data_IF_241316524268
#
_entry.id   IF_241316524268
#
_cell.length_a   1.000
_cell.length_b   1.000
_cell.length_c   1.000
_cell.angle_alpha   90.00
_cell.angle_beta   90.00
_cell.angle_gamma   90.00
#
_symmetry.space_group_name_H-M   'P 1'
#
loop_
_entity.id
_entity.type
_entity.pdbx_description
1 polymer ?
#
# COMPACT_ATOMS: atom_id res chain seq x y z
N UNK A 1 -1.49 42.17 -35.83
CA UNK A 1 -0.93 42.56 -34.36
C UNK A 1 -2.24 41.64 -33.69
N UNK A 2 -1.93 40.93 -32.86
CA UNK A 2 -2.61 40.15 -31.49
C UNK A 2 -2.64 40.59 -30.52
N UNK A 3 -3.58 41.15 -30.29
CA UNK A 3 -3.72 42.04 -28.75
C UNK A 3 -3.32 41.24 -27.69
N UNK A 4 -2.81 41.33 -26.70
CA UNK A 4 -2.13 40.95 -25.73
C UNK A 4 -3.38 41.31 -24.34
N UNK A 5 -4.05 40.47 -24.34
CA UNK A 5 -5.09 40.47 -22.93
C UNK A 5 -4.80 40.80 -21.28
N UNK A 6 -4.79 42.27 -21.18
CA UNK A 6 -3.69 42.82 -19.84
C UNK A 6 -4.53 42.36 -18.59
N UNK A 7 -5.01 41.24 -18.38
CA UNK A 7 -5.51 40.27 -17.19
C UNK A 7 -5.67 39.02 -16.62
N UNK A 8 -4.44 38.82 -16.83
CA UNK A 8 -3.76 37.27 -17.03
C UNK A 8 -2.67 37.92 -15.62
N UNK A 9 -3.12 37.48 -14.44
CA UNK A 9 -2.82 37.46 -12.94
C UNK A 9 -1.10 36.17 -13.20
N UNK A 10 -0.23 36.46 -13.36
CA UNK A 10 0.90 35.85 -12.95
C UNK A 10 1.54 35.50 -11.75
N UNK A 11 0.32 35.36 -10.81
CA UNK A 11 0.86 34.98 -9.56
C UNK A 11 -0.20 33.34 -10.13
N UNK A 12 -1.33 33.92 -10.58
CA UNK A 12 -2.54 32.27 -10.61
C UNK A 12 -1.62 31.43 -11.28
N UNK A 13 -0.92 31.88 -12.36
CA UNK A 13 -0.55 31.04 -13.02
C UNK A 13 0.76 30.11 -12.48
N UNK A 14 1.37 30.91 -11.60
CA UNK A 14 2.69 30.04 -10.67
C UNK A 14 2.23 29.35 -9.41
N UNK A 15 1.50 29.46 -8.89
CA UNK A 15 0.63 28.80 -7.99
C UNK A 15 -0.27 27.42 -8.62
N UNK A 16 -0.95 27.86 -9.42
CA UNK A 16 -1.00 26.26 -10.40
C UNK A 16 -0.04 24.93 -10.25
N UNK A 17 1.04 26.08 -10.78
CA UNK A 17 2.38 24.98 -11.48
C UNK A 17 2.99 24.71 -10.35
N UNK A 18 2.81 24.75 -9.00
CA UNK A 18 3.76 24.15 -7.84
C UNK A 18 2.62 23.32 -7.52
N UNK A 19 1.74 22.60 -7.19
CA UNK A 19 0.78 21.98 -6.75
C UNK A 19 0.50 20.89 -7.72
N UNK A 20 0.97 20.78 -9.15
CA UNK A 20 1.33 19.74 -10.11
C UNK A 20 2.48 18.93 -10.77
N UNK A 21 2.68 18.06 -10.45
CA UNK A 21 4.52 17.71 -11.05
C UNK A 21 4.47 16.20 -12.31
N UNK A 22 4.69 17.32 -13.41
CA UNK A 22 4.69 16.12 -14.74
C UNK A 22 5.87 15.29 -14.17
N UNK A 23 5.30 14.20 -14.55
CA UNK A 23 6.59 13.52 -14.49
C UNK A 23 7.22 12.88 -16.06
N UNK A 24 6.81 13.45 -17.02
CA UNK A 24 7.21 13.69 -18.44
C UNK A 24 8.20 14.33 -18.70
N UNK A 25 8.65 15.23 -18.09
CA UNK A 25 9.50 16.27 -18.31
C UNK A 25 10.73 15.56 -16.89
N UNK A 26 12.15 15.91 -17.87
CA UNK A 26 13.28 15.91 -17.05
C UNK A 26 13.61 14.76 -16.70
N UNK A 27 14.40 14.36 -15.92
CA UNK A 27 15.35 12.90 -15.75
C UNK A 27 14.42 12.35 -14.82
N UNK A 28 14.07 10.79 -15.26
CA UNK A 28 13.52 9.85 -14.84
C UNK A 28 13.86 9.54 -13.20
N UNK A 29 14.85 9.13 -13.13
CA UNK A 29 15.48 8.83 -12.09
C UNK A 29 15.04 10.01 -10.79
N UNK A 30 15.45 11.48 -10.86
CA UNK A 30 15.13 12.36 -10.49
C UNK A 30 13.66 12.19 -9.74
N UNK A 31 12.74 12.20 -10.99
CA UNK A 31 11.43 12.28 -10.66
C UNK A 31 11.00 10.96 -10.22
N UNK A 32 11.19 9.50 -9.84
CA UNK A 32 10.64 8.84 -9.34
C UNK A 32 11.37 8.63 -7.96
N UNK A 33 12.97 9.18 -8.00
CA UNK A 33 13.20 9.92 -5.85
C UNK A 33 12.61 10.84 -5.78
N UNK A 34 11.92 11.68 -6.26
CA UNK A 34 11.41 12.39 -5.77
C UNK A 34 9.87 12.29 -5.00
N UNK A 35 9.56 11.51 -5.60
CA UNK A 35 7.94 11.18 -5.75
C UNK A 35 8.07 9.76 -4.62
N UNK A 36 8.88 9.20 -4.65
CA UNK A 36 9.10 7.67 -3.98
C UNK A 36 9.48 8.31 -2.49
N UNK A 37 10.21 9.42 -2.31
CA UNK A 37 10.56 10.00 -0.93
C UNK A 37 9.28 9.94 0.30
N UNK A 38 8.47 11.03 -0.25
CA UNK A 38 7.77 11.47 0.70
C UNK A 38 6.98 9.72 1.34
N UNK A 39 6.45 8.71 0.22
CA UNK A 39 5.95 8.21 0.33
C UNK A 39 6.20 7.02 1.46
N UNK A 40 7.92 7.08 1.15
CA UNK A 40 8.48 5.52 1.81
C UNK A 40 8.97 6.51 3.67
N UNK A 41 8.88 7.54 3.57
CA UNK A 41 8.93 8.61 5.08
C UNK A 41 7.29 8.22 5.62
N UNK A 42 6.36 8.39 4.77
CA UNK A 42 5.02 8.40 5.46
C UNK A 42 4.46 7.15 5.98
N UNK A 43 4.92 5.83 5.01
CA UNK A 43 4.84 4.52 5.59
C UNK A 43 6.04 4.19 6.58
N UNK A 44 7.25 4.78 7.12
CA UNK A 44 7.51 4.71 8.05
C UNK A 44 7.15 5.30 9.33
N UNK A 45 6.63 6.40 9.03
CA UNK A 45 5.89 7.49 10.08
C UNK A 45 4.10 6.30 10.37
N UNK A 46 3.98 5.84 9.45
CA UNK A 46 2.70 5.10 9.80
C UNK A 46 3.02 3.58 10.41
N UNK A 47 4.08 3.56 10.40
CA UNK A 47 4.63 1.91 11.35
C UNK A 47 5.06 2.45 12.64
N UNK A 48 5.51 3.76 12.69
CA UNK A 48 5.53 4.45 13.99
C UNK A 48 4.23 4.42 14.89
N UNK A 49 3.33 5.15 14.32
CA UNK A 49 2.13 5.20 15.16
C UNK A 49 1.29 3.76 15.44
N UNK A 50 1.76 3.10 14.34
CA UNK A 50 1.16 1.46 14.99
C UNK A 50 1.67 1.33 15.95
N UNK A 51 3.20 1.54 16.46
CA UNK A 51 3.63 0.70 17.55
C UNK A 51 2.98 1.70 18.66
N UNK A 52 3.21 3.09 18.79
CA UNK A 52 2.55 3.91 19.35
C UNK A 52 1.34 3.63 20.30
N UNK A 53 0.33 3.39 19.33
CA UNK A 53 -0.88 3.30 19.40
C UNK A 53 -1.01 1.72 20.05
N UNK A 54 -0.35 0.47 19.82
CA UNK A 54 0.13 -0.78 20.60
C UNK A 54 0.10 -0.55 22.17
N UNK A 55 1.58 0.50 22.10
CA UNK A 55 1.56 0.86 23.57
C UNK A 55 0.73 1.49 23.93
N UNK A 56 0.17 2.35 23.77
CA UNK A 56 -1.20 2.97 24.44
C UNK A 56 -2.42 2.02 24.76
N UNK A 57 -2.81 1.25 24.34
CA UNK A 57 -3.87 0.35 24.36
C UNK A 57 -3.31 -0.54 25.03
N UNK A 58 -2.20 -1.35 25.16
CA UNK A 58 -1.19 -2.65 25.80
C UNK A 58 -1.27 -1.84 27.18
N UNK A 59 -0.68 -0.61 27.46
CA UNK A 59 -0.22 -0.11 28.66
C UNK A 59 -1.49 0.12 29.74
N UNK A 60 -2.62 1.37 29.21
CA UNK A 60 -3.32 1.52 29.76
C UNK A 60 -4.96 0.91 29.54
N UNK A 61 -4.92 -0.52 28.89
CA UNK A 61 -6.46 -1.06 28.69
C UNK A 61 -5.81 -2.52 29.23
N UNK A 62 -4.53 -2.64 28.93
CA UNK A 62 -4.10 -4.33 29.17
C UNK A 62 -3.63 -5.18 28.12
N UNK A 63 -3.09 -6.11 28.53
CA UNK A 63 -2.60 -6.93 27.16
C UNK A 63 -4.03 -7.82 26.82
N UNK A 64 -5.22 -7.96 27.33
CA UNK A 64 -6.27 -8.47 26.85
C UNK A 64 -6.84 -7.87 25.34
N UNK A 65 -6.49 -6.66 25.88
CA UNK A 65 -7.16 -5.62 25.11
C UNK A 65 -6.35 -5.78 23.25
N UNK A 66 -5.11 -5.50 23.63
CA UNK A 66 -3.73 -5.77 23.11
C UNK A 66 -3.70 -7.02 22.03
N UNK A 67 -4.01 -8.30 22.57
CA UNK A 67 -4.33 -9.36 22.24
C UNK A 67 -5.63 -9.44 21.09
N UNK A 68 -7.05 -8.73 21.76
CA UNK A 68 -8.08 -8.63 20.68
C UNK A 68 -7.74 -7.52 19.76
N UNK A 69 -6.77 -6.49 19.70
CA UNK A 69 -6.58 -5.95 18.88
C UNK A 69 -5.56 -6.48 17.49
N UNK A 70 -4.90 -7.51 18.19
CA UNK A 70 -3.71 -8.05 17.79
C UNK A 70 -4.39 -9.24 16.47
N UNK A 71 -5.67 -9.93 17.28
CA UNK A 71 -6.70 -11.09 16.50
C UNK A 71 -7.35 -10.42 15.72
N UNK A 72 -7.85 -8.72 15.50
CA UNK A 72 -8.09 -8.50 14.43
C UNK A 72 -7.07 -7.75 13.18
N UNK A 73 -6.12 -8.47 13.55
CA UNK A 73 -4.99 -7.21 12.53
C UNK A 73 -5.24 -8.19 11.00
N UNK A 74 -5.32 -9.63 11.10
CA UNK A 74 -5.14 -10.38 9.82
C UNK A 74 -6.67 -10.33 9.07
N UNK A 75 -7.34 -9.87 9.60
CA UNK A 75 -8.76 -9.73 9.13
C UNK A 75 -8.77 -8.36 8.55
N UNK A 76 -8.69 -7.11 9.33
CA UNK A 76 -8.73 -6.11 8.61
C UNK A 76 -7.14 -6.01 7.76
N UNK A 77 -6.23 -6.85 7.43
CA UNK A 77 -5.51 -6.19 6.44
C UNK A 77 -5.71 -6.92 4.94
N UNK A 78 -6.36 -8.15 4.73
CA UNK A 78 -7.16 -8.71 3.84
C UNK A 78 -8.40 -7.65 3.17
N UNK A 79 -8.95 -6.72 4.02
CA UNK A 79 -9.99 -6.02 3.56
C UNK A 79 -9.81 -4.85 3.13
N UNK A 80 -8.81 -4.42 4.25
CA UNK A 80 -7.85 -2.77 3.83
C UNK A 80 -7.05 -2.98 2.56
N UNK A 81 -6.67 -4.29 2.37
CA UNK A 81 -5.62 -4.50 1.79
C UNK A 81 -6.38 -4.62 0.33
N UNK A 82 -7.23 -4.96 0.20
CA UNK A 82 -8.45 -4.52 -1.18
C UNK A 82 -8.91 -3.31 -1.42
N UNK A 83 -9.31 -2.83 -0.11
CA UNK A 83 -9.98 -0.84 -0.16
C UNK A 83 -8.08 -0.34 -1.26
N UNK A 84 -7.26 -0.59 -0.54
CA UNK A 84 -5.97 0.23 -0.89
C UNK A 84 -5.61 -0.02 -2.39
N UNK A 85 -5.64 -1.30 -2.58
CA UNK A 85 -5.59 -2.17 -4.19
C UNK A 85 -6.21 -1.40 -5.02
N UNK A 86 -7.94 -1.49 -4.86
CA UNK A 86 -8.72 -0.70 -5.99
C UNK A 86 -8.61 0.39 -6.24
N UNK A 87 -8.34 1.22 -5.03
CA UNK A 87 -8.13 2.71 -5.08
C UNK A 87 -7.17 3.20 -6.26
N UNK A 88 -5.77 2.29 -5.12
CA UNK A 88 -4.72 2.62 -6.28
C UNK A 88 -4.99 2.14 -7.51
N UNK A 89 -5.85 1.10 -8.40
CA UNK A 89 -5.75 0.90 -9.20
C UNK A 89 -6.90 2.26 -9.91
N UNK A 90 -7.75 2.51 -9.49
CA UNK A 90 -8.83 3.69 -10.11
C UNK A 90 -7.51 5.56 -10.26
N UNK A 91 -6.61 5.07 -9.88
CA UNK A 91 -5.97 6.75 -10.25
C UNK A 91 -4.92 6.11 -11.30
N UNK A 92 -5.13 4.75 -11.58
CA UNK A 92 -4.25 4.68 -13.12
C UNK A 92 -4.75 5.46 -14.74
N UNK A 93 -5.87 5.11 -14.55
CA UNK A 93 -6.77 6.14 -15.78
C UNK A 93 -6.86 7.21 -15.51
N UNK A 94 -6.56 8.03 -14.08
CA UNK A 94 -6.17 9.28 -13.98
C UNK A 94 -5.08 9.86 -14.17
N UNK A 95 -3.86 9.02 -14.10
CA UNK A 95 -2.63 9.38 -14.51
C UNK A 95 -2.52 9.38 -16.35
N UNK A 96 -2.93 8.46 -16.72
CA UNK A 96 -2.95 8.00 -18.26
C UNK A 96 -3.76 9.52 -18.24
N UNK A 97 -4.66 9.98 -18.48
CA UNK A 97 -5.54 11.42 -18.64
C UNK A 97 -4.74 12.20 -18.78
N UNK A 98 -4.31 12.11 -17.16
CA UNK A 98 -3.49 13.78 -17.00
C UNK A 98 -1.83 13.89 -17.90
N UNK A 99 -1.06 12.66 -18.32
CA UNK A 99 -0.26 12.65 -18.97
C UNK A 99 -0.09 12.97 -20.24
N UNK A 100 -1.67 12.58 -21.16
CA UNK A 100 -2.23 12.97 -22.25
C UNK A 100 -2.71 14.33 -22.27
N UNK A 101 -2.97 14.55 -21.22
CA UNK A 101 -3.41 16.06 -21.03
C UNK A 101 -4.92 16.73 -21.69
N UNK A 102 -5.46 15.28 -21.81
CA UNK A 102 -6.74 15.14 -21.67
C UNK A 102 -7.68 15.50 -20.08
N UNK A 103 -7.41 16.36 -20.03
CA UNK A 103 -7.77 17.19 -18.86
C UNK A 103 -9.60 16.63 -19.04
N UNK A 104 -10.26 16.98 -19.68
CA UNK A 104 -11.84 16.58 -19.82
C UNK A 104 -12.09 15.36 -19.31
N UNK A 105 -11.46 13.83 -20.13
CA UNK A 105 -11.59 12.65 -19.85
C UNK A 105 -11.17 12.29 -18.28
N UNK A 106 -9.93 12.74 -17.89
CA UNK A 106 -9.34 13.08 -16.39
C UNK A 106 -10.22 12.94 -15.74
N UNK A 107 -11.10 13.81 -15.74
CA UNK A 107 -12.21 14.45 -14.37
C UNK A 107 -13.54 13.74 -14.53
N UNK A 108 -13.68 12.53 -16.16
CA UNK A 108 -15.11 12.06 -16.02
C UNK A 108 -14.33 10.77 -15.22
N UNK A 109 -13.08 10.34 -15.20
CA UNK A 109 -12.58 9.41 -14.43
C UNK A 109 -12.59 9.43 -13.04
N UNK A 110 -12.24 10.34 -12.45
CA UNK A 110 -12.34 11.18 -11.06
C UNK A 110 -14.09 11.09 -10.81
N UNK A 111 -14.75 11.60 -11.39
CA UNK A 111 -16.37 11.63 -10.77
C UNK A 111 -16.81 9.91 -10.70
N UNK A 112 -16.38 8.96 -11.88
CA UNK A 112 -16.87 7.94 -11.77
C UNK A 112 -16.06 7.11 -10.81
N UNK A 113 -14.77 7.37 -10.67
CA UNK A 113 -13.99 6.88 -9.30
C UNK A 113 -14.81 6.79 -8.32
N UNK A 114 -14.90 8.58 -8.31
CA UNK A 114 -16.06 8.57 -6.50
C UNK A 114 -16.78 7.99 -6.85
N UNK A 115 -17.74 7.40 -7.27
CA UNK A 115 -18.86 6.97 -7.26
C UNK A 115 -18.96 5.49 -7.17
N UNK A 116 -17.92 4.75 -7.82
CA UNK A 116 -17.60 3.46 -7.23
C UNK A 116 -16.93 2.95 -5.71
N UNK A 117 -15.95 4.00 -5.47
CA UNK A 117 -15.70 4.12 -4.52
C UNK A 117 -16.51 4.13 -3.59
N UNK A 118 -17.67 5.28 -3.21
CA UNK A 118 -18.60 5.27 -2.27
C UNK A 118 -20.25 4.06 -2.42
N UNK A 119 -19.86 3.83 -3.32
CA UNK A 119 -20.68 1.90 -3.33
C UNK A 119 -19.99 0.57 -3.22
N UNK A 120 -18.56 0.81 -3.55
CA UNK A 120 -18.30 -0.24 -2.94
C UNK A 120 -17.49 -0.12 -1.60
N UNK A 121 -17.02 0.78 -0.93
CA UNK A 121 -17.21 1.11 0.50
C UNK A 121 -18.79 0.58 1.40
N UNK A 122 -19.56 0.90 1.06
CA UNK A 122 -20.78 0.77 1.78
C UNK A 122 -21.22 -0.28 1.23
N UNK A 123 -20.86 -1.02 0.40
CA UNK A 123 -21.51 -2.65 0.14
C UNK A 123 -19.89 -3.98 1.36
N UNK A 124 -18.69 -2.63 0.84
CA UNK A 124 -17.82 -3.72 1.90
C UNK A 124 -18.39 -3.80 3.17
N UNK A 125 -18.43 -1.93 3.49
CA UNK A 125 -18.73 -2.08 5.07
C UNK A 125 -19.81 -2.87 5.77
N UNK A 126 -20.80 -3.07 5.20
CA UNK A 126 -22.41 -3.70 5.33
C UNK A 126 -22.22 -5.40 5.35
N UNK A 127 -21.23 -5.65 4.30
CA UNK A 127 -20.92 -7.20 4.18
C UNK A 127 -19.96 -7.25 5.61
N UNK A 128 -18.92 -6.63 6.08
CA UNK A 128 -17.80 -6.66 6.96
C UNK A 128 -18.74 -6.60 8.26
N UNK A 129 -19.74 -5.71 8.36
CA UNK A 129 -20.68 -5.50 9.90
C UNK A 129 -21.63 -6.85 9.71
N UNK A 130 -22.24 -7.10 8.93
CA UNK A 130 -23.02 -8.54 8.85
C UNK A 130 -21.89 -9.74 9.48
N UNK A 131 -21.31 -10.14 8.71
CA UNK A 131 -20.23 -10.79 9.19
C UNK A 131 -19.17 -11.20 9.85
N UNK A 132 -19.36 -9.80 10.73
CA UNK A 132 -18.10 -9.78 11.65
C UNK A 132 -18.02 -10.53 13.20
N UNK A 133 -19.40 -10.99 13.13
CA UNK A 133 -19.69 -12.24 14.29
C UNK A 133 -19.40 -13.71 14.21
N UNK A 134 -19.44 -13.44 12.49
CA UNK A 134 -19.05 -15.05 12.18
C UNK A 134 -17.31 -15.34 11.70
N UNK A 135 -16.93 -14.01 11.21
CA UNK A 135 -15.60 -14.07 10.84
C UNK A 135 -14.85 -14.36 12.07
N UNK A 136 -14.92 -13.67 13.35
CA UNK A 136 -14.01 -13.58 14.31
C UNK A 136 -14.19 -15.35 15.35
N UNK A 137 -15.74 -16.26 14.95
CA UNK A 137 -15.48 -17.44 15.40
C UNK A 137 -15.12 -18.10 14.35
N UNK A 138 -14.80 -17.98 12.65
CA UNK A 138 -14.03 -18.35 11.94
C UNK A 138 -12.81 -18.40 12.29
N UNK A 139 -11.83 -17.35 12.90
CA UNK A 139 -10.48 -17.65 13.05
C UNK A 139 -10.31 -17.90 14.81
N UNK A 140 -11.55 -18.48 15.29
CA UNK A 140 -11.19 -18.87 16.60
C UNK A 140 -10.52 -18.40 17.91
N UNK A 141 -11.44 -16.77 17.76
CA UNK A 141 -10.82 -15.90 18.71
C UNK A 141 -11.59 -16.53 20.04
N UNK A 142 -10.16 -16.48 20.79
CA UNK A 142 -10.56 -16.59 22.46
C UNK A 142 -11.72 -15.87 22.87
N UNK A 143 -12.89 -16.79 23.75
CA UNK A 143 -13.75 -16.05 24.39
C UNK A 143 -13.73 -15.09 25.53
N UNK A 144 -12.91 -14.79 26.22
CA UNK A 144 -12.34 -13.89 26.95
C UNK A 144 -11.70 -12.08 26.26
N UNK A 145 -11.82 -12.91 25.24
CA UNK A 145 -11.17 -11.30 24.33
C UNK A 145 -12.25 -11.00 23.15
N UNK A 146 -13.06 -11.44 23.07
CA UNK A 146 -14.38 -11.50 21.87
C UNK A 146 -15.07 -10.61 21.84
N UNK A 147 -15.20 -10.08 23.06
CA UNK A 147 -16.25 -8.81 23.28
C UNK A 147 -15.17 -7.39 22.51
N UNK A 148 -13.73 -7.56 23.42
CA UNK A 148 -13.32 -6.19 22.81
C UNK A 148 -12.87 -6.22 21.20
N UNK A 149 -12.29 -7.99 20.72
CA UNK A 149 -12.34 -7.97 19.20
C UNK A 149 -13.28 -7.36 18.32
N UNK A 150 -14.61 -7.70 18.77
CA UNK A 150 -15.73 -7.97 17.93
C UNK A 150 -15.74 -6.34 18.45
N UNK A 151 -16.06 -5.64 19.30
CA UNK A 151 -16.12 -3.73 19.25
C UNK A 151 -15.37 -3.03 18.51
N UNK A 152 -13.78 -3.87 18.61
CA UNK A 152 -12.84 -2.77 17.43
C UNK A 152 -13.06 -3.11 16.36
N UNK A 153 -13.16 -4.23 16.08
CA UNK A 153 -13.36 -4.79 14.43
C UNK A 153 -14.56 -4.20 14.04
N UNK A 154 -16.14 -4.20 14.39
CA UNK A 154 -17.39 -3.29 14.51
C UNK A 154 -16.58 -1.80 13.81
N UNK A 155 -16.20 -0.90 14.63
CA UNK A 155 -15.58 0.61 14.86
C UNK A 155 -14.72 0.48 13.02
N UNK A 156 -13.65 -0.52 13.49
CA UNK A 156 -12.84 -0.68 11.97
C UNK A 156 -13.34 -0.79 10.50
N UNK A 157 -14.79 -0.88 10.66
CA UNK A 157 -15.70 -1.65 9.48
C UNK A 157 -16.60 -0.60 9.05
N UNK A 158 -16.92 0.30 10.36
CA UNK A 158 -17.71 1.32 10.14
C UNK A 158 -16.99 2.40 9.78
N UNK A 159 -15.23 2.20 9.39
CA UNK A 159 -14.35 3.44 9.18
C UNK A 159 -14.27 3.35 7.70
N UNK A 160 -14.10 2.20 7.01
CA UNK A 160 -14.31 1.61 5.86
C UNK A 160 -14.21 2.47 4.60
N UNK A 161 -15.59 3.39 5.06
CA UNK A 161 -15.73 4.46 3.85
C UNK A 161 -14.73 5.83 4.14
N UNK A 162 -14.41 6.17 5.26
CA UNK A 162 -13.53 7.19 5.38
C UNK A 162 -11.66 6.75 4.80
N UNK A 163 -11.56 5.02 5.30
CA UNK A 163 -10.14 4.80 4.22
C UNK A 163 -10.15 4.53 2.90
N UNK A 164 -11.17 3.89 2.32
CA UNK A 164 -11.76 4.37 0.92
C UNK A 164 -11.89 5.18 0.35
N UNK A 165 -12.01 7.05 0.93
CA UNK A 165 -12.31 7.87 0.72
C UNK A 165 -10.91 8.62 0.84
N UNK A 166 -10.01 8.70 1.65
CA UNK A 166 -8.78 8.72 1.90
C UNK A 166 -7.49 8.42 1.13
N UNK A 167 -8.02 7.21 0.50
CA UNK A 167 -7.07 6.57 -0.32
C UNK A 167 -7.13 6.79 -1.71
N UNK A 168 -8.44 7.03 -2.39
CA UNK A 168 -9.04 7.74 -3.50
C UNK A 168 -8.60 8.68 -3.55
N UNK A 169 -8.85 9.70 -2.48
CA UNK A 169 -8.60 11.00 -2.97
C UNK A 169 -7.04 11.41 -2.87
N UNK A 170 -6.06 10.80 -1.69
CA UNK A 170 -4.94 10.64 -1.78
C UNK A 170 -4.27 9.73 -3.21
N UNK A 171 -4.69 9.10 -3.90
CA UNK A 171 -4.80 8.53 -4.74
C UNK A 171 -5.32 9.33 -6.35
N UNK A 172 -5.90 10.26 -6.02
CA UNK A 172 -5.80 10.94 -7.59
C UNK A 172 -4.89 11.78 -7.21
N UNK A 173 -4.90 12.66 -5.87
CA UNK A 173 -3.74 13.36 -6.11
C UNK A 173 -2.18 12.84 -6.56
N UNK A 174 -2.05 11.66 -5.96
CA UNK A 174 -0.83 11.21 -6.52
C UNK A 174 -0.48 10.91 -8.03
N UNK A 175 -1.57 10.78 -8.80
CA UNK A 175 -2.29 10.60 -10.29
C UNK A 175 -1.47 12.13 -10.70
N UNK A 176 -1.46 12.77 -10.45
CA UNK A 176 -1.04 14.23 -10.61
C UNK A 176 0.64 14.52 -10.28
N UNK A 177 1.25 13.63 -9.40
CA UNK A 177 2.62 13.69 -9.92
C UNK A 177 2.56 13.80 -8.33
N UNK A 178 2.00 14.54 -7.34
CA UNK A 178 2.16 15.20 -6.56
C UNK A 178 2.29 13.97 -4.83
N UNK A 179 3.28 13.45 -3.96
CA UNK A 179 3.01 12.51 -3.12
C UNK A 179 3.49 13.14 -1.62
N UNK A 180 4.25 14.08 -2.10
CA UNK A 180 4.05 15.62 -0.36
C UNK A 180 2.46 15.88 0.32
N UNK A 181 1.56 15.87 -0.45
CA UNK A 181 0.28 16.38 0.20
C UNK A 181 -0.08 15.17 0.63
N UNK A 182 -0.17 13.75 0.38
CA UNK A 182 -0.86 13.27 0.78
C UNK A 182 0.03 12.80 1.97
N UNK A 183 1.60 12.60 2.40
CA UNK A 183 2.05 12.90 3.14
C UNK A 183 2.06 13.32 4.02
N UNK A 184 2.01 14.66 4.22
CA UNK A 184 1.34 15.73 5.14
C UNK A 184 0.08 15.39 5.85
N UNK A 185 -0.55 14.74 4.94
CA UNK A 185 -2.42 14.62 5.49
C UNK A 185 -2.32 12.87 6.32
N UNK A 186 -1.30 12.32 6.10
CA UNK A 186 -1.03 11.49 6.74
C UNK A 186 -0.62 11.62 8.78
N UNK A 187 0.85 12.31 8.16
CA UNK A 187 1.14 13.15 9.47
C UNK A 187 0.27 13.63 11.01
N UNK A 188 -0.26 14.69 10.15
CA UNK A 188 -1.49 15.23 10.57
C UNK A 188 -2.61 14.46 11.60
N UNK A 189 -3.23 13.04 10.48
CA UNK A 189 -3.74 12.16 11.14
C UNK A 189 -2.90 10.84 12.14
N UNK A 190 -1.86 11.11 11.46
CA UNK A 190 -1.58 10.29 13.04
C UNK A 190 -1.03 11.03 13.96
N UNK A 191 -1.30 12.15 14.37
CA UNK A 191 -0.73 12.88 15.43
C UNK A 191 -2.18 13.40 15.76
N UNK A 192 -3.42 13.51 15.56
CA UNK A 192 -4.88 13.84 15.56
C UNK A 192 -5.11 12.26 15.94
N UNK A 193 -4.96 11.12 15.78
CA UNK A 193 -5.16 9.82 16.22
C UNK A 193 -4.29 9.50 17.64
N UNK A 194 -3.06 9.37 17.60
CA UNK A 194 -2.13 9.74 18.94
C UNK A 194 -2.86 10.48 19.92
N UNK A 195 -3.60 12.18 19.42
CA UNK A 195 -4.30 12.81 20.49
C UNK A 195 -5.23 12.78 20.90
N UNK A 196 -6.39 11.86 20.49
CA UNK A 196 -7.72 10.82 20.54
C UNK A 196 -7.67 10.19 21.17
N UNK A 197 -6.11 9.02 20.99
CA UNK A 197 -6.33 7.63 21.67
C UNK A 197 -5.92 8.04 23.23
N UNK A 198 -5.18 9.10 23.54
CA UNK A 198 -4.99 9.75 24.86
C UNK A 198 -6.26 10.45 25.33
N UNK A 199 -7.15 10.92 24.87
CA UNK A 199 -8.51 11.40 25.45
C UNK A 199 -9.43 10.60 25.67
N UNK A 200 -9.46 9.82 24.46
CA UNK A 200 -10.27 8.79 24.56
C UNK A 200 -10.35 7.76 25.34
N UNK A 201 -9.02 7.12 25.43
CA UNK A 201 -8.62 6.07 26.84
C UNK A 201 -8.25 6.95 27.87
N UNK A 202 -7.43 7.41 28.28
CA UNK A 202 -7.25 7.84 29.33
C UNK A 202 -7.80 8.55 30.01
N UNK A 203 -8.79 9.80 29.75
CA UNK A 203 -9.55 10.77 29.84
C UNK A 203 -10.77 10.16 30.05
N UNK A 204 -11.76 9.94 28.63
CA UNK A 204 -12.73 8.90 28.89
C UNK A 204 -12.95 7.78 29.40
N UNK A 205 -11.96 6.92 29.72
CA UNK A 205 -12.19 5.44 29.63
C UNK A 205 -12.72 4.86 28.92
N UNK A 206 -12.71 5.09 27.30
CA UNK A 206 -13.64 3.99 26.38
C UNK A 206 -12.72 2.66 26.00
N UNK A 207 -11.82 2.57 27.15
CA UNK A 207 -10.98 1.02 26.50
C UNK A 207 -10.76 0.82 24.97
N UNK A 208 -11.16 -0.04 24.54
CA UNK A 208 -10.97 -0.33 22.93
C UNK A 208 -11.57 0.15 22.13
N UNK A 209 -12.94 0.59 22.68
CA UNK A 209 -13.56 1.87 21.65
C UNK A 209 -13.35 2.81 21.74
N UNK A 210 -12.50 3.25 22.30
CA UNK A 210 -11.62 4.80 22.44
C UNK A 210 -10.68 4.64 21.25
N UNK A 211 -9.81 3.91 21.20
CA UNK A 211 -9.05 3.46 20.20
C UNK A 211 -9.73 3.24 18.59
N UNK A 212 -10.80 2.23 18.24
CA UNK A 212 -11.59 2.21 17.19
C UNK A 212 -11.86 3.99 17.15
N UNK A 213 -12.80 4.61 17.73
CA UNK A 213 -13.28 5.67 17.50
C UNK A 213 -11.98 6.69 16.89
N UNK A 214 -11.17 6.75 17.73
CA UNK A 214 -9.68 7.18 17.56
C UNK A 214 -9.42 7.39 15.60
N UNK A 215 -9.38 6.02 15.59
CA UNK A 215 -8.90 5.80 14.36
C UNK A 215 -9.84 6.66 13.19
N UNK A 216 -11.72 6.06 13.58
CA UNK A 216 -12.41 6.60 13.29
C UNK A 216 -12.21 8.45 12.53
N UNK A 217 -11.56 9.22 13.78
CA UNK A 217 -12.11 10.66 13.59
C UNK A 217 -10.72 10.98 13.31
N UNK A 218 -9.75 10.02 13.56
CA UNK A 218 -8.28 10.77 12.31
C UNK A 218 -8.87 10.22 11.06
N UNK A 219 -8.94 9.78 10.51
CA UNK A 219 -8.99 9.09 9.19
C UNK A 219 -10.34 9.80 8.45
N UNK A 220 -11.54 10.45 9.27
CA UNK A 220 -12.37 11.41 8.91
C UNK A 220 -11.83 13.08 8.75
N UNK A 221 -10.91 13.23 9.22
CA UNK A 221 -9.77 14.64 9.53
C UNK A 221 -8.87 14.42 8.03
N UNK A 222 -8.51 13.40 7.68
CA UNK A 222 -7.60 13.38 6.28
C UNK A 222 -8.34 13.12 5.45
N UNK A 223 -9.33 12.51 4.98
CA UNK A 223 -10.82 13.02 4.08
C UNK A 223 -10.83 14.39 3.96
N UNK A 224 -11.11 14.88 4.95
CA UNK A 224 -11.44 16.26 5.21
C UNK A 224 -10.27 17.10 4.50
N UNK A 225 -9.53 16.90 5.07
CA UNK A 225 -7.86 17.90 4.34
C UNK A 225 -7.73 17.62 2.78
N UNK A 226 -7.82 16.26 2.60
CA UNK A 226 -8.19 15.94 1.05
C UNK A 226 -9.09 16.87 -0.13
N UNK A 227 -10.38 16.54 0.98
CA UNK A 227 -11.59 17.79 0.18
C UNK A 227 -10.61 19.16 -0.11
N UNK A 228 -10.35 19.71 0.93
CA UNK A 228 -10.06 21.07 1.28
C UNK A 228 -8.97 21.26 0.50
N UNK A 229 -7.78 20.34 0.20
CA UNK A 229 -6.57 20.35 -0.67
C UNK A 229 -7.24 21.01 -2.17
N UNK A 230 -7.74 19.86 -2.63
CA UNK A 230 -8.59 19.69 -4.00
C UNK A 230 -8.87 20.70 -4.41
N UNK A 231 -9.92 21.62 -3.35
CA UNK A 231 -10.86 22.40 -3.96
C UNK A 231 -10.37 23.88 -3.78
N UNK A 232 -8.99 23.71 -3.33
CA UNK A 232 -7.94 25.02 -3.27
C UNK A 232 -6.61 25.01 -4.02
N UNK A 233 -6.64 24.08 -4.32
CA UNK A 233 -4.88 23.91 -4.80
C UNK A 233 -4.85 23.15 -5.90
N UNK A 234 -5.97 22.58 -6.25
CA UNK A 234 -5.89 21.32 -7.39
C UNK A 234 -7.53 21.52 -8.28
N UNK A 235 -8.04 22.61 -8.46
CA UNK A 235 -9.24 22.55 -9.13
C UNK A 235 -9.70 21.64 -10.71
N UNK A 236 -8.24 21.40 -11.08
CA UNK A 236 -8.15 20.39 -12.19
C UNK A 236 -8.56 19.20 -12.25
N UNK A 237 -8.80 18.65 -10.69
CA UNK A 237 -9.63 17.39 -10.26
C UNK A 237 -10.84 17.57 -10.62
N UNK A 238 -11.68 18.41 -10.18
CA UNK A 238 -12.53 18.88 -9.83
C UNK A 238 -13.91 18.69 -11.50
N UNK A 239 -14.54 17.60 -11.26
CA UNK A 239 -15.44 17.32 -12.27
C UNK A 239 -16.61 18.83 -12.72
N UNK A 240 -16.77 19.52 -13.80
CA UNK A 240 -17.59 20.21 -13.80
C UNK A 240 -18.59 20.33 -14.59
N UNK A 241 -19.81 21.03 -14.81
CA UNK A 241 -21.32 20.27 -16.25
C UNK A 241 -21.08 18.68 -16.06
N UNK A 242 -21.07 18.06 -17.13
CA UNK A 242 -21.66 17.00 -18.29
C UNK A 242 -20.27 15.98 -17.69
N UNK A 243 -19.32 16.56 -17.04
CA UNK A 243 -17.68 15.62 -16.07
C UNK A 243 -18.60 14.76 -15.67
N UNK A 244 -19.49 15.15 -14.67
CA UNK A 244 -20.41 14.72 -13.83
C UNK A 244 -21.39 13.45 -13.75
N UNK A 245 -21.67 13.42 -15.75
CA UNK A 245 -22.45 11.93 -15.28
C UNK A 245 -21.74 10.73 -16.11
N UNK A 246 -22.73 9.92 -15.15
CA UNK A 246 -22.13 8.96 -15.27
C UNK A 246 -22.03 7.92 -16.77
N UNK A 247 -21.01 7.46 -16.69
CA UNK A 247 -20.39 6.81 -17.92
C UNK A 247 -19.66 5.17 -17.97
N UNK A 248 -20.53 4.35 -18.50
CA UNK A 248 -20.57 3.31 -18.07
C UNK A 248 -18.89 2.22 -18.88
N UNK A 249 -18.58 3.05 -20.04
CA UNK A 249 -17.39 2.04 -20.62
C UNK A 249 -16.17 2.87 -19.68
N UNK A 250 -16.31 4.01 -18.62
CA UNK A 250 -14.98 4.44 -18.28
C UNK A 250 -15.17 3.91 -17.08
N UNK A 251 -16.52 3.69 -16.06
CA UNK A 251 -16.56 2.70 -15.05
C UNK A 251 -16.29 1.54 -15.27
N UNK A 252 -16.39 0.64 -16.11
CA UNK A 252 -15.76 -0.51 -16.68
C UNK A 252 -14.26 -0.48 -16.82
N UNK A 253 -13.45 0.34 -17.49
CA UNK A 253 -12.25 0.61 -17.12
C UNK A 253 -11.87 1.07 -15.65
N UNK A 254 -12.47 1.50 -15.00
CA UNK A 254 -11.95 1.68 -14.00
C UNK A 254 -11.77 0.90 -12.64
N UNK A 255 -12.82 -0.57 -12.98
CA UNK A 255 -13.14 -1.31 -12.33
C UNK A 255 -12.22 -2.70 -12.94
N UNK A 256 -12.14 -2.60 -14.07
CA UNK A 256 -10.94 -3.51 -14.99
C UNK A 256 -9.38 -3.36 -14.00
N UNK A 257 -9.07 -1.96 -13.65
CA UNK A 257 -7.45 -2.01 -13.08
C UNK A 257 -8.16 -1.52 -11.38
N UNK A 258 -9.50 -1.14 -10.80
CA UNK A 258 -8.89 -1.58 -9.27
C UNK A 258 -9.29 -2.84 -8.48
N UNK A 259 -10.30 -3.57 -9.00
CA UNK A 259 -10.85 -4.31 -8.77
C UNK A 259 -9.29 -5.57 -8.87
N UNK A 260 -8.49 -6.21 -10.15
CA UNK A 260 -7.48 -6.79 -10.31
C UNK A 260 -6.61 -6.47 -8.96
N UNK A 261 -6.53 -5.06 -8.97
CA UNK A 261 -5.51 -4.57 -7.88
C UNK A 261 -5.69 -5.29 -6.22
N UNK A 262 -6.89 -4.99 -6.04
CA UNK A 262 -7.58 -5.10 -4.82
C UNK A 262 -7.55 -6.51 -4.28
N UNK A 263 -8.00 -7.48 -5.67
CA UNK A 263 -7.68 -9.08 -5.15
C UNK A 263 -6.15 -9.34 -5.12
N UNK A 264 -5.66 -8.80 -5.90
CA UNK A 264 -3.17 -8.94 -5.81
C UNK A 264 -3.54 -9.00 -4.11
N UNK A 265 -3.98 -7.97 -3.68
CA UNK A 265 -3.50 -7.46 -2.20
C UNK A 265 -3.97 -9.29 -1.61
N UNK A 266 -5.18 -9.39 -1.71
CA UNK A 266 -6.04 -9.95 -0.54
C UNK A 266 -5.21 -11.51 -1.11
N UNK A 267 -5.03 -11.95 -2.20
CA UNK A 267 -4.12 -13.19 -3.12
C UNK A 267 -2.87 -13.05 -2.10
N UNK A 268 -2.42 -12.38 -2.33
CA UNK A 268 -0.77 -12.33 -1.52
C UNK A 268 -1.20 -13.02 -0.29
N UNK A 269 -1.79 -11.98 0.46
CA UNK A 269 -2.38 -12.10 1.74
C UNK A 269 -2.85 -13.63 2.72
N UNK A 270 -3.51 -14.22 1.50
CA UNK A 270 -3.57 -15.96 1.37
C UNK A 270 -2.40 -16.31 1.87
N UNK A 271 -1.51 -16.09 0.91
CA UNK A 271 -0.30 -17.00 0.71
C UNK A 271 0.33 -16.77 1.94
N UNK A 272 0.66 -15.26 2.34
CA UNK A 272 1.27 -15.19 4.10
C UNK A 272 0.56 -15.83 5.10
N UNK A 273 -0.87 -16.01 5.45
CA UNK A 273 -1.11 -16.90 6.27
C UNK A 273 -1.01 -18.25 6.23
N UNK A 274 -0.74 -18.48 4.95
CA UNK A 274 -0.59 -20.14 4.45
C UNK A 274 0.75 -20.00 5.42
N UNK A 275 2.09 -19.52 4.69
CA UNK A 275 3.37 -19.63 5.37
C UNK A 275 3.48 -19.18 7.21
N UNK A 276 2.46 -18.44 7.11
CA UNK A 276 2.43 -18.30 8.98
C UNK A 276 1.94 -19.69 9.69
N UNK A 277 0.72 -20.46 9.09
CA UNK A 277 0.14 -21.12 9.50
C UNK A 277 0.96 -22.46 9.92
N UNK A 278 2.28 -22.75 8.68
CA UNK A 278 3.26 -23.46 8.19
C UNK A 278 4.44 -23.24 9.83
N UNK A 279 4.65 -22.06 10.07
CA UNK A 279 5.69 -21.41 10.59
C UNK A 279 5.27 -21.81 12.84
N UNK A 280 3.85 -21.36 12.18
CA UNK A 280 3.12 -21.61 13.77
C UNK A 280 3.38 -23.61 14.16
N UNK A 281 3.20 -24.00 13.10
CA UNK A 281 3.13 -26.02 13.43
C UNK A 281 4.11 -25.63 13.82
N UNK A 282 5.27 -25.10 13.82
CA UNK A 282 7.03 -25.37 14.13
C UNK A 282 7.29 -24.59 15.54
N UNK A 283 6.30 -24.44 16.60
CA UNK A 283 6.29 -23.92 17.84
C UNK A 283 6.84 -22.36 18.16
N UNK A 284 6.79 -22.54 19.71
CA UNK A 284 6.91 -20.50 19.91
C UNK A 284 8.62 -19.87 19.32
N UNK A 285 9.33 -20.22 19.34
CA UNK A 285 10.61 -19.80 18.94
C UNK A 285 10.43 -19.59 17.67
N UNK A 286 10.09 -20.23 16.88
CA UNK A 286 9.84 -19.99 15.62
C UNK A 286 8.84 -19.23 15.27
N UNK A 287 8.13 -19.45 16.20
CA UNK A 287 6.89 -18.01 15.92
C UNK A 287 7.51 -16.39 16.19
N UNK A 288 8.16 -16.58 17.34
CA UNK A 288 8.48 -15.78 17.74
C UNK A 288 9.89 -14.91 16.82
N UNK A 289 10.66 -15.43 16.68
CA UNK A 289 11.52 -15.22 15.52
C UNK A 289 11.19 -14.49 14.26
N UNK A 290 9.84 -15.50 13.93
CA UNK A 290 8.79 -14.57 12.61
C UNK A 290 8.83 -13.65 12.85
N UNK A 291 7.84 -13.22 13.93
CA UNK A 291 7.29 -12.37 14.23
C UNK A 291 8.03 -10.91 14.45
N UNK A 292 9.47 -11.28 15.21
CA UNK A 292 10.68 -9.91 15.40
C UNK A 292 10.71 -9.50 13.95
N UNK A 293 10.97 -10.60 12.97
CA UNK A 293 12.06 -10.37 11.79
C UNK A 293 10.55 -9.58 10.71
N UNK A 294 9.88 -9.85 10.81
CA UNK A 294 8.64 -9.11 10.46
C UNK A 294 8.41 -7.71 10.32
N UNK A 295 8.35 -7.54 11.81
CA UNK A 295 9.06 -5.94 12.15
C UNK A 295 10.13 -5.22 11.38
N UNK A 296 11.45 -6.00 11.39
CA UNK A 296 12.12 -5.25 10.76
C UNK A 296 12.17 -5.19 9.35
N UNK A 297 11.90 -6.59 8.55
CA UNK A 297 11.50 -6.67 7.39
C UNK A 297 11.09 -5.76 6.65
N UNK A 298 9.58 -5.44 7.53
CA UNK A 298 8.79 -4.42 6.58
C UNK A 298 9.61 -2.89 6.72
N UNK A 299 10.17 -2.58 7.53
CA UNK A 299 10.90 -1.26 7.28
C UNK A 299 11.86 -0.89 6.29
N UNK A 300 12.59 -2.33 6.01
CA UNK A 300 13.40 -2.14 4.88
C UNK A 300 12.67 -2.85 3.71
N UNK A 301 11.81 -3.62 3.46
CA UNK A 301 11.23 -3.23 2.25
C UNK A 301 9.95 -2.41 1.62
N UNK A 302 9.78 -1.62 2.59
CA UNK A 302 8.74 -0.48 2.46
C UNK A 302 9.40 0.47 1.18
N UNK A 303 10.61 0.37 0.96
CA UNK A 303 11.57 1.13 0.15
C UNK A 303 11.08 0.90 -1.08
N UNK A 304 11.47 -0.54 -1.69
CA UNK A 304 10.91 -1.08 -2.61
C UNK A 304 9.48 -1.11 -3.23
N UNK A 305 8.70 -1.25 -2.09
CA UNK A 305 7.30 -0.94 -2.46
C UNK A 305 6.92 0.39 -2.66
N UNK A 306 7.35 1.23 -2.50
CA UNK A 306 6.89 2.86 -2.36
C UNK A 306 7.92 3.20 -4.00
N UNK A 307 8.92 2.79 -4.54
CA UNK A 307 9.63 2.96 -5.74
C UNK A 307 8.81 2.24 -6.69
N UNK A 308 8.31 1.12 -6.31
CA UNK A 308 6.98 0.57 -7.14
C UNK A 308 5.86 1.10 -7.43
N UNK A 309 5.47 1.59 -6.71
CA UNK A 309 4.27 2.80 -6.45
C UNK A 309 4.57 4.55 -7.29
N UNK A 310 5.52 4.92 -6.79
CA UNK A 310 5.85 5.86 -8.03
C UNK A 310 6.18 5.18 -9.45
N UNK A 311 6.85 4.14 -9.51
CA UNK A 311 6.80 3.44 -11.08
C UNK A 311 5.68 3.66 -11.49
N UNK A 312 4.15 3.29 -11.12
CA UNK A 312 3.00 3.07 -11.51
C UNK A 312 2.42 4.61 -11.78
N UNK A 313 2.79 5.25 -11.70
CA UNK A 313 2.24 6.81 -11.83
C UNK A 313 3.40 7.38 -12.63
N UNK A 314 4.70 7.66 -12.90
CA UNK A 314 5.63 7.55 -13.61
C UNK A 314 4.73 6.69 -14.98
N UNK A 315 4.84 5.60 -14.95
CA UNK A 315 4.31 4.64 -16.47
C UNK A 315 2.95 5.50 -17.03
N UNK A 316 1.92 5.50 -15.87
CA UNK A 316 0.86 6.27 -16.35
C UNK A 316 0.98 7.33 -17.16
N UNK A 317 1.32 8.52 -16.54
CA UNK A 317 1.89 9.60 -17.25
C UNK A 317 2.59 9.49 -18.47
N UNK A 318 4.01 9.04 -18.94
CA UNK A 318 4.23 8.71 -19.70
C UNK A 318 3.52 7.90 -20.74
N UNK A 319 3.20 6.74 -20.37
CA UNK A 319 2.02 6.29 -21.47
C UNK A 319 0.98 7.29 -21.92
N UNK A 320 0.27 8.13 -21.21
CA UNK A 320 -0.60 8.56 -21.44
C UNK A 320 -0.23 9.78 -22.41
N UNK A 321 1.11 10.74 -22.50
CA UNK A 321 2.12 11.09 -23.45
C UNK A 321 2.49 10.42 -24.38
N UNK A 322 2.37 9.23 -24.47
CA UNK A 322 2.75 8.32 -25.55
C UNK A 322 4.64 8.57 -25.48
N UNK A 323 5.35 8.80 -24.51
CA UNK A 323 6.71 8.83 -24.40
C UNK A 323 6.89 7.24 -23.89
N UNK A 324 7.01 6.33 -24.75
CA UNK A 324 7.29 4.38 -23.91
C UNK A 324 8.88 4.50 -24.85
N UNK A 325 9.71 5.30 -24.66
CA UNK A 325 11.00 5.26 -24.49
C UNK A 325 11.52 5.75 -23.06
N UNK A 326 10.38 7.07 -22.52
CA UNK A 326 10.84 7.59 -21.61
C UNK A 326 10.42 6.39 -20.27
N UNK A 327 9.30 4.87 -20.43
CA UNK A 327 9.26 4.10 -19.65
C UNK A 327 10.15 3.03 -19.84
N UNK A 328 10.73 2.64 -20.78
CA UNK A 328 11.67 1.63 -20.49
C UNK A 328 13.08 2.30 -20.10
N UNK A 329 13.35 3.68 -20.30
CA UNK A 329 14.36 4.32 -19.46
C UNK A 329 14.18 4.53 -17.59
N UNK A 330 12.50 4.96 -17.06
CA UNK A 330 12.43 4.63 -16.61
C UNK A 330 12.37 3.25 -15.02
N UNK A 331 12.11 2.91 -15.99
CA UNK A 331 12.53 1.35 -15.30
C UNK A 331 13.42 1.05 -15.08
N UNK A 332 14.73 1.19 -16.16
CA UNK A 332 16.17 1.16 -15.78
C UNK A 332 17.06 1.92 -14.57
N UNK A 333 16.58 2.82 -14.96
CA UNK A 333 16.70 3.82 -13.42
C UNK A 333 16.48 3.69 -12.14
N UNK A 334 15.10 2.60 -12.17
CA UNK A 334 14.09 2.05 -11.18
C UNK A 334 15.10 1.14 -10.92
N UNK A 335 15.48 0.41 -11.47
CA UNK A 335 16.31 -0.96 -11.53
C UNK A 335 17.66 -0.43 -10.70
N UNK A 336 18.25 0.23 -11.24
CA UNK A 336 19.52 1.07 -11.08
C UNK A 336 19.17 1.72 -8.81
N UNK A 337 18.26 2.12 -9.16
CA UNK A 337 18.07 2.80 -7.76
C UNK A 337 18.05 1.92 -6.87
N UNK A 338 17.03 0.56 -7.08
CA UNK A 338 16.56 -0.63 -6.25
C UNK A 338 17.86 -1.70 -6.08
N UNK A 339 18.84 -1.64 -7.12
CA UNK A 339 20.21 -2.60 -6.84
C UNK A 339 21.07 -1.64 -5.70
N UNK A 340 21.42 -0.06 -5.78
CA UNK A 340 22.18 0.62 -4.84
C UNK A 340 21.42 0.45 -3.31
N UNK A 341 19.96 0.44 -3.41
CA UNK A 341 19.34 0.36 -2.18
C UNK A 341 19.58 -1.11 -1.44
N UNK A 342 19.58 -2.45 -2.15
CA UNK A 342 20.24 -3.25 -1.98
C UNK A 342 21.43 -3.06 -1.34
N UNK A 343 22.53 -2.72 -2.21
CA UNK A 343 23.95 -2.75 -1.92
C UNK A 343 24.03 -2.24 -0.30
N UNK A 344 22.97 -0.92 0.00
CA UNK A 344 22.76 -0.33 1.28
C UNK A 344 22.10 -1.54 2.08
N UNK A 345 21.21 -2.39 1.87
CA UNK A 345 20.90 -3.14 2.56
C UNK A 345 21.77 -4.22 3.21
N UNK A 346 22.34 -4.44 2.25
CA UNK A 346 23.48 -5.62 2.29
C UNK A 346 24.12 -5.42 3.59
N UNK A 347 24.83 -4.18 3.34
CA UNK A 347 25.94 -4.42 3.86
C UNK A 347 25.37 -3.54 5.81
N UNK A 348 24.03 -2.74 5.96
CA UNK A 348 23.15 -2.87 6.81
C UNK A 348 23.07 -4.27 7.61
N UNK A 349 22.00 -5.17 7.21
CA UNK A 349 21.10 -5.94 7.59
C UNK A 349 22.39 -7.68 7.82
N UNK A 350 23.30 -7.70 6.95
CA UNK A 350 24.09 -8.79 6.48
C UNK A 350 24.69 -8.94 7.99
N UNK A 351 25.93 -7.69 8.56
CA UNK A 351 26.61 -8.25 9.92
C UNK A 351 25.71 -7.48 10.93
N UNK A 352 24.92 -6.99 11.24
CA UNK A 352 24.15 -6.45 12.12
C UNK A 352 22.66 -6.95 12.40
N UNK A 353 22.32 -8.00 11.76
CA UNK A 353 20.95 -8.72 12.04
C UNK A 353 20.95 -9.33 13.84
N UNK A 354 21.89 -9.74 14.02
CA UNK A 354 21.78 -10.01 15.44
C UNK A 354 21.68 -9.05 16.29
N UNK A 355 22.34 -7.92 16.34
CA UNK A 355 22.29 -6.91 16.90
C UNK A 355 20.56 -6.17 16.99
N UNK A 356 19.72 -5.94 15.48
CA UNK A 356 18.71 -5.59 14.99
C UNK A 356 17.87 -6.06 15.91
N UNK A 357 18.04 -7.78 15.60
CA UNK A 357 16.95 -8.56 16.57
C UNK A 357 17.11 -8.51 18.31
N UNK A 358 18.07 -8.04 18.41
CA UNK A 358 18.18 -8.12 20.30
C UNK A 358 17.44 -6.94 20.70
N UNK A 359 17.18 -6.08 19.76
CA UNK A 359 16.53 -4.92 20.24
C UNK A 359 14.60 -5.13 20.00
N UNK A 360 14.33 -6.28 19.70
CA UNK A 360 12.85 -6.65 19.91
C UNK A 360 12.88 -8.17 20.91
N UNK A 361 14.15 -8.59 21.49
CA UNK A 361 13.97 -10.10 21.93
C UNK A 361 14.76 -9.89 22.87
N UNK A 362 14.18 -10.38 24.44
CA UNK A 362 15.68 -10.44 25.39
C UNK A 362 16.12 -11.45 25.38
N UNK A 363 17.76 -10.91 25.63
CA UNK A 363 18.92 -11.42 25.79
C UNK A 363 19.04 -12.43 25.98
N UNK A 364 18.46 -13.32 26.49
CA UNK A 364 18.35 -14.80 27.17
C UNK A 364 17.71 -15.23 26.71
N UNK A 365 17.11 -14.78 24.99
CA UNK A 365 16.45 -16.00 23.74
C UNK A 365 17.18 -16.37 22.85
N UNK A 366 18.42 -16.58 22.94
CA UNK A 366 19.53 -16.68 21.67
C UNK A 366 19.02 -17.68 20.75
N UNK A 367 17.68 -18.55 21.06
CA UNK A 367 17.62 -19.14 19.59
C UNK A 367 16.73 -18.36 18.83
N UNK A 368 16.06 -17.57 19.62
CA UNK A 368 15.02 -17.13 19.01
C UNK A 368 15.72 -15.54 18.25
N UNK A 369 17.06 -14.95 18.51
CA UNK A 369 17.70 -13.66 18.02
C UNK A 369 18.19 -14.35 16.46
N UNK A 370 18.66 -15.87 16.82
CA UNK A 370 20.08 -16.64 15.76
C UNK A 370 18.34 -17.17 14.61
N UNK A 371 17.38 -17.42 14.99
CA UNK A 371 16.25 -17.72 13.87
C UNK A 371 15.84 -16.82 12.68
N UNK A 372 15.73 -15.41 13.77
CA UNK A 372 15.54 -14.31 13.41
C UNK A 372 16.61 -13.56 12.52
N UNK A 373 17.60 -13.65 12.75
CA UNK A 373 18.97 -12.78 12.18
C UNK A 373 19.10 -13.94 10.76
N UNK A 374 18.92 -15.31 11.26
CA UNK A 374 19.24 -16.30 10.05
C UNK A 374 17.39 -16.03 8.92
N UNK A 375 16.75 -15.68 8.81
CA UNK A 375 15.62 -15.34 8.29
C UNK A 375 16.15 -14.02 7.50
N UNK A 376 16.23 -12.64 7.98
CA UNK A 376 16.70 -11.41 7.87
C UNK A 376 17.86 -11.63 6.64
N UNK A 377 18.92 -12.40 6.92
CA UNK A 377 19.62 -12.47 6.21
C UNK A 377 19.71 -13.53 4.84
N UNK A 378 18.86 -14.59 4.78
CA UNK A 378 18.11 -14.93 3.78
C UNK A 378 17.59 -14.22 2.84
N UNK A 379 16.29 -13.38 3.49
CA UNK A 379 15.18 -13.06 2.73
C UNK A 379 16.67 -11.65 2.27
N UNK A 380 17.38 -10.83 2.92
CA UNK A 380 18.25 -10.11 2.49
C UNK A 380 19.12 -10.12 1.07
N UNK A 381 19.43 -11.34 0.95
CA UNK A 381 20.12 -11.61 -0.33
C UNK A 381 19.17 -12.14 -1.43
N UNK A 382 17.99 -12.02 -1.21
CA UNK A 382 16.35 -11.97 -2.46
C UNK A 382 16.31 -10.41 -2.77
N UNK A 383 16.23 -10.04 -1.90
CA UNK A 383 16.06 -8.45 -2.14
C UNK A 383 16.03 -7.70 -3.93
N UNK A 384 17.04 -8.29 -4.19
CA UNK A 384 17.37 -7.99 -6.32
C UNK A 384 15.76 -8.68 -6.42
N UNK A 385 15.47 -9.58 -6.21
CA UNK A 385 14.41 -10.12 -6.96
C UNK A 385 12.96 -9.85 -6.36
N UNK A 386 12.97 -9.00 -4.51
CA UNK A 386 11.52 -7.99 -4.34
C UNK A 386 11.63 -6.96 -5.44
N UNK A 387 13.27 -6.32 -5.39
CA UNK A 387 12.70 -5.37 -6.12
C UNK A 387 12.21 -5.19 -7.30
N UNK A 388 13.06 -6.08 -8.67
CA UNK A 388 12.22 -6.07 -9.92
C UNK A 388 10.88 -7.16 -9.56
N UNK A 389 10.31 -7.51 -9.44
CA UNK A 389 9.27 -7.65 -9.25
C UNK A 389 8.15 -6.46 -8.47
N UNK A 390 8.47 -5.97 -7.81
CA UNK A 390 8.00 -4.55 -7.04
C UNK A 390 7.78 -3.34 -8.57
N UNK A 391 9.39 -3.28 -8.99
CA UNK A 391 8.90 -2.11 -10.24
C UNK A 391 8.35 -2.30 -11.39
N UNK A 392 8.34 -4.40 -11.90
CA UNK A 392 7.84 -4.67 -13.08
C UNK A 392 6.25 -4.77 -12.37
N UNK A 393 5.85 -5.59 -11.60
CA UNK A 393 4.28 -5.60 -11.18
C UNK A 393 3.58 -3.87 -11.31
N UNK A 394 4.32 -2.86 -10.75
CA UNK A 394 3.53 -1.46 -10.57
C UNK A 394 3.87 -0.93 -11.71
N UNK A 395 4.78 -1.28 -13.10
CA UNK A 395 5.13 -0.95 -13.87
C UNK A 395 3.66 -1.22 -14.80
N UNK A 396 3.67 -2.74 -14.68
CA UNK A 396 2.21 -2.99 -15.51
C UNK A 396 1.24 -2.16 -15.12
N UNK A 397 1.03 -2.69 -14.24
CA UNK A 397 -0.39 -1.62 -13.56
C UNK A 397 -0.36 -0.25 -14.06
N UNK A 398 0.48 0.58 -13.62
CA UNK A 398 0.51 2.07 -14.36
C UNK A 398 0.54 2.25 -16.12
N UNK A 399 0.90 0.85 -16.93
CA UNK A 399 0.37 1.02 -18.08
C UNK A 399 -0.94 0.28 -18.63
N UNK A 400 -2.24 0.24 -17.58
CA UNK A 400 -3.25 -0.46 -17.52
C UNK A 400 -3.24 -1.47 -17.67
N UNK A 401 -2.41 -2.76 -17.43
CA UNK A 401 -2.60 -4.22 -17.42
C UNK A 401 -2.69 -4.30 -15.94
N UNK A 402 -3.24 -3.94 -15.14
CA UNK A 402 -3.67 -4.77 -13.93
C UNK A 402 -3.94 -6.09 -13.81
N UNK A 403 -4.82 -7.14 -15.13
CA UNK A 403 -5.23 -8.01 -14.87
C UNK A 403 -4.04 -9.00 -14.79
N UNK A 404 -2.80 -8.64 -15.76
CA UNK A 404 -1.25 -9.20 -15.72
C UNK A 404 -0.78 -9.29 -13.83
N UNK A 405 -1.07 -8.19 -13.56
CA UNK A 405 -0.41 -7.86 -11.97
C UNK A 405 -1.14 -8.60 -10.99
N UNK A 406 -2.05 -9.14 -11.14
CA UNK A 406 -3.03 -9.37 -10.48
C UNK A 406 -2.63 -11.06 -10.60
N UNK A 407 -2.06 -11.85 -11.05
CA UNK A 407 -1.53 -12.96 -11.77
C UNK A 407 -0.68 -13.31 -11.50
N UNK A 408 0.14 -12.21 -10.71
CA UNK A 408 1.67 -12.33 -10.19
C UNK A 408 1.25 -12.60 -8.84
N UNK A 409 -0.07 -11.89 -7.82
CA UNK A 409 -0.36 -12.47 -6.77
C UNK A 409 -0.61 -13.98 -6.86
N UNK A 410 -1.33 -13.86 -7.63
CA UNK A 410 -1.66 -15.70 -7.81
C UNK A 410 -0.45 -16.63 -7.77
N UNK A 411 0.55 -16.19 -8.46
CA UNK A 411 2.26 -16.98 -8.37
C UNK A 411 2.85 -16.80 -7.02
N UNK A 412 2.48 -15.72 -6.45
CA UNK A 412 3.18 -15.85 -5.02
C UNK A 412 2.08 -16.58 -4.01
N UNK A 413 1.27 -16.60 -4.08
CA UNK A 413 0.01 -17.69 -3.14
C UNK A 413 0.63 -18.93 -3.56
N UNK A 414 1.04 -19.75 -4.68
CA UNK A 414 1.16 -20.52 -4.84
C UNK A 414 2.76 -20.73 -4.76
N UNK A 415 3.31 -20.18 -4.15
CA UNK A 415 4.63 -20.59 -4.41
C UNK A 415 4.61 -19.91 -2.84
N UNK A 416 4.10 -19.62 -2.41
CA UNK A 416 4.41 -19.77 -0.52
C UNK A 416 3.57 -20.75 -0.06
N UNK A 417 2.29 -20.93 -0.71
CA UNK A 417 1.39 -22.69 -0.35
C UNK A 417 2.18 -23.93 -0.73
N UNK A 418 3.22 -23.83 -1.99
CA UNK A 418 4.19 -24.83 -2.03
C UNK A 418 5.05 -25.00 -0.79
N UNK A 419 5.78 -24.36 -0.54
CA UNK A 419 7.10 -24.03 0.04
C UNK A 419 6.34 -24.39 1.86
N UNK A 420 5.08 -23.44 1.92
CA UNK A 420 4.27 -23.97 3.11
C UNK A 420 3.91 -25.64 3.55
N UNK A 421 3.42 -26.65 2.13
CA UNK A 421 3.38 -27.33 2.19
C UNK A 421 4.47 -29.15 1.85
N UNK A 422 5.56 -28.19 1.08
CA UNK A 422 6.61 -28.90 0.96
C UNK A 422 7.83 -29.03 1.85
N UNK A 423 8.56 -27.73 1.67
CA UNK A 423 9.77 -26.84 2.43
C UNK A 423 9.15 -27.04 3.30
N UNK A 424 8.51 -26.55 4.30
CA UNK A 424 8.67 -26.48 5.55
C UNK A 424 8.79 -27.85 5.73
N UNK A 425 7.84 -28.63 5.94
CA UNK A 425 8.41 -30.27 6.34
C UNK A 425 9.56 -30.69 6.04
N UNK A 426 10.06 -30.25 5.24
CA UNK A 426 11.61 -31.02 4.94
C UNK A 426 12.11 -30.27 5.29
N UNK A 427 12.55 -28.79 5.90
CA UNK A 427 13.78 -28.27 6.38
C UNK A 427 13.36 -27.66 7.38
N UNK A 428 11.99 -27.75 8.19
CA UNK A 428 11.85 -26.81 9.41
C UNK A 428 11.93 -25.54 9.26
N UNK A 429 12.52 -24.81 9.99
CA UNK A 429 12.28 -23.00 10.00
C UNK A 429 13.52 -22.55 8.64
N UNK A 430 14.23 -23.07 8.48
CA UNK A 430 15.16 -22.80 6.75
C UNK A 430 13.84 -22.70 5.69
N UNK A 431 12.81 -23.71 5.73
CA UNK A 431 11.71 -23.62 4.95
C UNK A 431 11.18 -22.41 5.04
N UNK A 432 10.61 -22.13 5.93
CA UNK A 432 10.02 -20.58 6.46
C UNK A 432 10.66 -19.74 5.81
N UNK A 433 11.85 -19.55 6.17
CA UNK A 433 13.16 -18.24 5.76
C UNK A 433 12.98 -18.14 3.93
N UNK A 434 12.81 -19.20 3.38
CA UNK A 434 12.82 -19.27 1.60
C UNK A 434 11.09 -18.94 1.89
N UNK A 435 10.02 -18.72 2.23
CA UNK A 435 8.41 -18.66 1.73
C UNK A 435 8.20 -17.36 0.77
N UNK A 436 9.05 -15.89 1.34
CA UNK A 436 9.09 -15.09 0.62
C UNK A 436 10.12 -14.93 -0.85
N UNK A 437 11.72 -15.49 -0.46
CA UNK A 437 11.88 -15.73 -1.79
C UNK A 437 11.61 -16.43 -2.75
N UNK A 438 10.91 -17.39 -2.59
CA UNK A 438 10.49 -18.48 -3.78
C UNK A 438 9.13 -17.93 -4.30
N UNK A 439 8.79 -17.06 -3.79
CA UNK A 439 7.75 -16.53 -3.97
C UNK A 439 7.89 -15.33 -4.98
N UNK A 440 8.70 -14.46 -4.38
CA UNK A 440 9.46 -13.50 -5.21
C UNK A 440 9.57 -13.73 -6.76
N UNK A 441 10.55 -14.86 -6.78
CA UNK A 441 11.46 -15.62 -7.67
C UNK A 441 10.02 -16.10 -8.93
N UNK A 442 8.91 -16.92 -8.16
CA UNK A 442 8.07 -17.80 -9.09
C UNK A 442 7.16 -16.18 -9.51
N UNK A 443 7.16 -15.10 -9.09
CA UNK A 443 6.53 -14.06 -9.58
C UNK A 443 7.08 -13.26 -10.43
N UNK A 444 8.71 -13.04 -10.43
CA UNK A 444 9.48 -12.41 -11.38
C UNK A 444 9.43 -13.51 -13.16
N UNK A 445 9.64 -14.27 -12.80
CA UNK A 445 9.58 -15.73 -13.79
C UNK A 445 8.44 -15.27 -14.66
N UNK A 446 7.03 -14.88 -13.73
CA UNK A 446 5.85 -14.63 -14.82
C UNK A 446 6.02 -13.21 -15.09
N UNK A 447 6.38 -11.96 -14.30
CA UNK A 447 6.40 -10.67 -14.53
C UNK A 447 7.19 -9.93 -15.59
N UNK A 448 8.20 -10.50 -15.56
CA UNK A 448 9.36 -10.59 -16.43
C UNK A 448 9.41 -10.56 -18.11
N UNK A 449 8.71 -11.19 -18.74
CA UNK A 449 8.55 -12.09 -19.81
C UNK A 449 6.89 -11.04 -20.05
N UNK A 450 6.12 -10.67 -18.87
CA UNK A 450 4.97 -9.78 -19.32
C UNK A 450 4.68 -8.65 -19.40
N UNK A 451 6.17 -7.83 -18.67
CA UNK A 451 6.29 -6.58 -19.05
C UNK A 451 6.75 -6.42 -20.86
N UNK A 452 7.87 -7.28 -20.75
CA UNK A 452 8.30 -7.21 -22.15
C UNK A 452 7.15 -7.63 -23.25
N UNK A 453 6.22 -8.18 -23.29
CA UNK A 453 5.08 -8.59 -24.00
C UNK A 453 4.42 -7.11 -24.12
N UNK A 454 4.04 -6.97 -22.79
CA UNK A 454 3.15 -5.19 -22.59
C UNK A 454 3.71 -4.45 -23.19
N UNK A 455 5.10 -3.96 -23.45
CA UNK A 455 6.24 -3.07 -23.80
C UNK A 455 6.49 -3.47 -25.57
N UNK A 456 6.48 -4.50 -25.89
CA UNK A 456 6.31 -4.81 -27.23
C UNK A 456 5.04 -4.26 -28.37
N UNK A 457 3.97 -5.08 -27.09
CA UNK A 457 2.65 -4.18 -27.46
C UNK A 457 2.42 -2.64 -28.01
N UNK A 458 2.70 -2.32 -27.05
CA UNK A 458 2.93 -0.94 -26.58
C UNK A 458 3.24 0.13 -27.63
N UNK A 459 4.74 -0.60 -28.17
CA UNK A 459 5.42 0.21 -29.30
C UNK A 459 4.78 -0.07 -30.88
N UNK A 460 4.40 -1.33 -30.89
CA UNK A 460 3.46 -1.62 -32.32
C UNK A 460 2.56 -0.76 -32.19
N UNK A 461 1.67 -0.49 -31.58
CA UNK A 461 0.47 0.25 -31.60
C UNK A 461 0.70 1.78 -31.80
N UNK A 462 1.67 2.16 -31.15
CA UNK A 462 2.43 3.55 -31.34
C UNK A 462 3.20 3.74 -32.80
N UNK A 463 3.14 2.76 -33.52
CA UNK A 463 3.32 3.25 -35.03
C UNK A 463 2.41 2.94 -36.07
#
# INVERSE_FOLDING_TARGET
>A
MKTQDPNSNPSATSQKAASVSDMTVGSPLRQITKFALPLILGYILQQMYLVIDAVIVGRWIGVGALAAVGASTSITFLIMGFCNGACAGFAIPVALAFGAKDYHKMRVYVANAVRISVVMALVIMVLSLMFCHRILQMVNTPADIFHDAYTFLMLQFAAIPLTFGFNLLSGQIRALGNSRQPFYFLITSALVNILLDVVLILFCGMGVAGAGIATWLSQAVSVALCIWYIRKHMQLLIPQGDERRYDNRRTSILLNNGVPMGLQFSITGIGIIMLQSANNALGTTCVAAFTASLRIKYLFTCVFENIGVAMATYCGQNLGAQRIDRVTRGVKDAICLMLVYFLFTFVVIYPFADYMMRLFVDSGEAAVVSNAAQYMRINNYFYPTLGLLTIMRYSIQGLGFSNLSMLSGVMEMIARCGVSLWLVPAITWTGVCFGDPVAWIMADLFLVPAFLWVQHRLKNTSK
#
